data_IF_135176983434
#
_entry.id   IF_135176983434
#
_cell.length_a   1.000
_cell.length_b   1.000
_cell.length_c   1.000
_cell.angle_alpha   90.00
_cell.angle_beta   90.00
_cell.angle_gamma   90.00
#
_symmetry.space_group_name_H-M   'P 1'
#
loop_
_entity.id
_entity.type
_entity.pdbx_description
1 polymer ?
#
# COMPACT_ATOMS: atom_id res chain seq x y z
N UNK A 1 -4.60 9.70 3.73
CA UNK A 1 -4.17 8.71 2.75
C UNK A 1 -4.90 7.25 3.33
N UNK A 2 -5.56 6.44 2.79
CA UNK A 2 -6.85 5.11 3.48
C UNK A 2 -5.49 3.85 2.83
N UNK A 3 -5.40 3.31 3.66
CA UNK A 3 -4.80 2.09 3.62
C UNK A 3 -5.34 1.00 4.06
N UNK A 4 -4.99 -0.19 3.97
CA UNK A 4 -5.43 -1.58 4.58
C UNK A 4 -4.22 -1.84 5.42
N UNK A 5 -4.59 -2.49 6.50
CA UNK A 5 -3.69 -3.15 7.16
C UNK A 5 -4.13 -4.99 7.61
N UNK A 6 -2.64 -5.71 6.93
CA UNK A 6 -2.81 -7.07 6.86
C UNK A 6 -1.70 -7.49 7.66
N UNK A 7 -2.35 -8.61 8.90
CA UNK A 7 -1.44 -9.51 9.76
C UNK A 7 -1.08 -10.67 8.88
N UNK A 8 0.39 -10.83 8.51
CA UNK A 8 1.45 -12.17 8.03
C UNK A 8 2.26 -13.02 8.58
N UNK A 9 2.17 -14.13 8.81
CA UNK A 9 2.71 -14.89 9.59
C UNK A 9 4.60 -14.74 9.14
N UNK A 10 4.38 -14.51 7.71
CA UNK A 10 5.81 -14.95 6.99
C UNK A 10 6.59 -13.24 7.17
N UNK A 11 5.78 -12.01 7.75
CA UNK A 11 6.47 -10.85 7.50
C UNK A 11 7.10 -10.61 8.74
N UNK A 12 8.13 -10.22 9.28
CA UNK A 12 8.65 -10.04 10.17
C UNK A 12 8.94 -8.87 10.90
N UNK A 13 8.08 -7.91 9.95
CA UNK A 13 8.27 -6.01 10.27
C UNK A 13 7.47 -5.64 9.47
N UNK A 14 7.30 -4.50 10.12
CA UNK A 14 6.13 -3.54 8.84
C UNK A 14 6.93 -3.52 7.53
N UNK A 15 5.43 -3.57 6.77
CA UNK A 15 5.81 -3.53 5.07
C UNK A 15 4.85 -2.98 4.71
N UNK A 16 5.24 -1.59 3.11
CA UNK A 16 4.67 -1.32 2.79
C UNK A 16 4.14 -1.89 1.45
N UNK A 17 2.99 -2.64 0.83
CA UNK A 17 2.64 -2.92 -0.49
C UNK A 17 2.00 -1.75 -1.13
N UNK A 18 2.05 -1.60 -2.61
CA UNK A 18 0.84 -0.80 -3.15
C UNK A 18 0.11 -1.99 -4.17
N UNK A 19 -0.86 -2.14 -4.50
CA UNK A 19 -1.44 -2.56 -5.43
C UNK A 19 -2.76 -2.39 -5.97
N UNK A 20 -3.66 -3.05 -6.71
CA UNK A 20 -4.74 -2.00 -7.77
C UNK A 20 -5.95 -1.93 -6.74
N UNK A 21 -5.65 -2.09 -5.62
CA UNK A 21 -6.72 -1.30 -4.40
C UNK A 21 -6.24 0.23 -3.75
N UNK A 22 -4.55 0.32 -3.74
CA UNK A 22 -3.91 1.20 -2.86
C UNK A 22 -3.40 0.75 -2.09
N UNK A 23 -2.57 0.98 -1.06
CA UNK A 23 -1.66 1.15 0.23
C UNK A 23 -2.15 0.23 0.80
N UNK A 24 -1.13 -1.02 1.31
CA UNK A 24 -1.71 -2.34 2.10
C UNK A 24 -0.45 -2.04 3.07
N UNK A 25 -0.70 -2.03 4.06
CA UNK A 25 0.44 -2.02 5.31
C UNK A 25 -0.02 -3.34 6.09
N UNK A 26 1.39 -3.98 5.81
CA UNK A 26 1.69 -5.42 5.97
C UNK A 26 2.30 -5.54 7.50
N UNK A 27 1.70 -6.40 8.43
CA UNK A 27 2.59 -6.20 9.65
C UNK A 27 2.54 -7.57 10.45
N UNK A 28 3.52 -7.95 11.07
CA UNK A 28 4.02 -9.27 11.76
C UNK A 28 2.62 -9.62 12.49
N UNK A 29 2.14 -11.01 12.58
CA UNK A 29 1.08 -11.85 13.31
C UNK A 29 0.89 -11.15 14.24
N UNK A 30 2.01 -11.33 15.06
CA UNK A 30 2.25 -11.01 16.81
C UNK A 30 1.73 -9.74 16.61
N UNK A 31 2.50 -8.80 15.70
CA UNK A 31 2.74 -6.92 15.82
C UNK A 31 1.28 -6.32 16.90
N UNK A 32 1.09 -5.33 17.47
CA UNK A 32 0.35 -4.73 18.09
C UNK A 32 1.08 -3.43 18.00
N UNK A 33 1.43 -3.20 16.85
CA UNK A 33 1.78 -1.73 16.50
C UNK A 33 0.73 -0.57 16.50
N UNK A 34 0.51 0.65 17.34
CA UNK A 34 -0.15 1.53 17.49
C UNK A 34 -0.47 2.54 16.11
N UNK A 35 -1.91 2.62 15.52
CA UNK A 35 -2.68 3.42 14.42
C UNK A 35 -1.45 4.40 14.39
N UNK A 36 -0.48 5.34 15.08
CA UNK A 36 0.59 6.72 15.09
C UNK A 36 1.92 5.90 14.40
N UNK A 37 2.02 4.69 15.01
CA UNK A 37 3.43 4.14 14.20
C UNK A 37 3.03 4.27 13.09
N UNK A 38 1.99 3.41 12.15
CA UNK A 38 1.54 2.99 11.44
C UNK A 38 1.92 4.21 10.32
N UNK A 39 0.75 5.20 10.78
CA UNK A 39 1.12 6.58 10.10
C UNK A 39 2.30 7.13 9.46
N UNK A 40 3.17 7.13 11.16
CA UNK A 40 4.53 7.48 10.97
C UNK A 40 5.45 7.30 9.65
N UNK A 41 4.69 5.71 9.38
CA UNK A 41 6.05 4.87 8.72
C UNK A 41 5.35 5.06 7.32
N UNK A 42 3.98 5.12 6.64
CA UNK A 42 3.80 5.56 5.88
C UNK A 42 4.12 6.95 5.20
N UNK A 43 4.17 7.93 6.51
CA UNK A 43 4.84 9.24 6.00
C UNK A 43 6.21 9.36 5.95
N UNK A 44 7.08 8.50 6.16
CA UNK A 44 8.28 8.26 5.86
C UNK A 44 8.62 7.88 4.23
N UNK A 45 7.23 7.37 3.99
CA UNK A 45 7.63 6.72 2.50
C UNK A 45 6.54 7.54 1.76
N UNK A 46 6.00 8.40 1.99
CA UNK A 46 4.83 9.55 1.28
C UNK A 46 5.04 9.42 -0.18
N UNK A 47 6.44 9.94 -0.48
CA UNK A 47 7.08 9.98 -1.87
C UNK A 47 7.14 8.95 -2.63
N UNK A 48 7.50 7.63 -1.62
CA UNK A 48 7.65 6.47 -2.88
C UNK A 48 5.79 6.15 -3.35
N UNK A 49 5.18 6.12 -1.82
CA UNK A 49 4.00 5.60 -1.98
C UNK A 49 2.78 6.60 -3.49
N UNK A 50 3.54 7.77 -3.16
CA UNK A 50 2.40 8.35 -3.95
C UNK A 50 2.99 7.69 -5.81
N UNK A 51 4.37 7.98 -5.51
CA UNK A 51 5.05 7.70 -7.08
C UNK A 51 4.52 6.28 -7.55
N UNK A 52 4.28 5.11 -6.46
CA UNK A 52 3.58 3.43 -6.93
C UNK A 52 2.46 3.92 -6.75
N UNK A 53 1.12 4.79 -6.64
CA UNK A 53 0.17 4.90 -6.88
C UNK A 53 -0.55 5.62 -8.13
N UNK A 54 0.52 6.22 -8.56
CA UNK A 54 0.28 7.23 -9.54
C UNK A 54 0.55 5.84 -10.65
N UNK A 55 1.56 5.50 -10.94
CA UNK A 55 2.03 3.85 -11.65
C UNK A 55 0.77 3.48 -12.15
N UNK A 56 0.18 2.64 -11.09
CA UNK A 56 -1.32 1.94 -10.68
C UNK A 56 -2.31 2.73 -11.63
N UNK A 57 -2.32 3.74 -11.26
CA UNK A 57 -3.39 4.85 -11.55
C UNK A 57 -3.04 4.73 -13.36
N UNK A 58 -2.29 5.49 -13.43
CA UNK A 58 -1.82 5.22 -15.08
C UNK A 58 -2.28 3.64 -16.17
N UNK A 59 -2.06 3.00 -15.28
CA UNK A 59 -1.95 1.51 -16.07
C UNK A 59 -3.44 1.02 -16.02
N UNK A 60 -4.31 1.34 -15.04
CA UNK A 60 -5.31 1.16 -15.05
C UNK A 60 -6.48 2.00 -15.96
N UNK A 61 -5.63 3.45 -16.53
CA UNK A 61 -6.45 4.06 -17.50
C UNK A 61 -5.90 3.75 -18.77
N UNK A 62 -5.16 2.95 -19.18
CA UNK A 62 -4.16 2.81 -20.17
C UNK A 62 -4.69 1.35 -20.37
N UNK A 63 -4.97 0.32 -18.87
CA UNK A 63 -6.40 -0.73 -19.55
C UNK A 63 -7.48 -0.35 -20.17
N UNK A 64 -8.37 0.51 -19.50
CA UNK A 64 -9.50 1.20 -19.76
C UNK A 64 -9.80 1.40 -20.90
N UNK A 65 -8.26 2.77 -21.50
CA UNK A 65 -8.06 2.79 -22.89
C UNK A 65 -8.19 1.63 -23.90
N UNK A 66 -7.92 1.00 -23.34
CA UNK A 66 -7.77 -0.13 -24.55
C UNK A 66 -8.73 -1.50 -24.48
N UNK A 67 -9.48 -1.44 -23.69
CA UNK A 67 -10.50 -2.19 -23.78
C UNK A 67 -11.58 -1.87 -24.55
N UNK A 68 -11.30 -3.42 -25.55
CA UNK A 68 -12.43 -3.40 -26.85
C UNK A 68 -14.15 -2.90 -26.23
N UNK A 69 -14.38 -2.32 -27.06
CA UNK A 69 -16.06 -2.43 -26.94
C UNK A 69 -17.03 -3.39 -27.88
#
# INVERSE_FOLDING_TARGET
MPYRVRHSARARRLGLRINAQGLEVVLPQRSRLPEADIARAIREHETWVIAKLAVWQQRAEARDARRPR
#
